data_IF_479726764507
#
_entry.id   IF_479726764507
#
_cell.length_a   1.000
_cell.length_b   1.000
_cell.length_c   1.000
_cell.angle_alpha   90.00
_cell.angle_beta   90.00
_cell.angle_gamma   90.00
#
_symmetry.space_group_name_H-M   'P 1'
#
loop_
_entity.id
_entity.type
_entity.pdbx_description
1 polymer ?
#
# COMPACT_ATOMS: atom_id res chain seq x y z
N UNK A 1 -41.84 2.99 2.38
CA UNK A 1 -41.25 2.67 0.83
C UNK A 1 -39.58 2.71 1.27
N UNK A 2 -38.69 1.88 0.80
CA UNK A 2 -37.22 1.84 1.19
C UNK A 2 -36.72 2.76 -0.14
N UNK A 3 -35.80 3.11 0.67
CA UNK A 3 -34.73 3.96 -0.47
C UNK A 3 -34.14 3.46 -1.47
N UNK A 4 -34.41 3.46 -2.84
CA UNK A 4 -33.26 2.78 -3.87
C UNK A 4 -31.66 3.16 -3.72
N UNK A 5 -31.53 4.43 -3.92
CA UNK A 5 -30.06 4.83 -3.79
C UNK A 5 -29.11 3.77 -2.93
N UNK A 6 -29.82 3.17 -1.77
CA UNK A 6 -29.45 2.16 -0.93
C UNK A 6 -28.73 0.93 -1.50
N UNK A 7 -29.17 0.80 -2.99
CA UNK A 7 -28.81 -0.32 -4.19
C UNK A 7 -27.14 0.21 -4.38
N UNK A 8 -26.47 1.20 -4.04
CA UNK A 8 -25.17 1.85 -4.29
C UNK A 8 -24.48 1.20 -3.42
N UNK A 9 -24.75 0.21 -2.21
CA UNK A 9 -24.00 -0.41 -1.43
C UNK A 9 -24.68 -1.41 -0.75
N UNK A 10 -25.57 -2.34 -1.92
CA UNK A 10 -26.10 -3.58 -1.70
C UNK A 10 -25.30 -4.43 -2.30
N UNK A 11 -25.04 -5.44 -2.01
CA UNK A 11 -24.58 -6.99 -2.59
C UNK A 11 -25.70 -7.21 -3.47
N UNK A 12 -25.50 -8.48 -4.21
CA UNK A 12 -26.47 -8.38 -5.27
C UNK A 12 -27.30 -9.09 -4.90
N UNK A 13 -27.14 -10.20 -3.70
CA UNK A 13 -28.44 -10.50 -2.57
C UNK A 13 -29.63 -9.85 -1.95
N UNK A 14 -28.19 -8.43 -1.32
CA UNK A 14 -29.52 -7.36 -1.25
C UNK A 14 -29.93 -7.06 -2.11
N UNK A 15 -29.80 -6.58 -2.71
CA UNK A 15 -30.20 -5.91 -4.48
C UNK A 15 -31.45 -7.02 -4.58
N UNK A 16 -31.37 -8.36 -4.49
CA UNK A 16 -32.97 -9.14 -4.57
C UNK A 16 -33.95 -8.43 -3.64
N UNK A 17 -32.86 -9.04 -2.38
CA UNK A 17 -34.13 -8.06 -1.12
C UNK A 17 -34.89 -6.93 -1.46
N UNK A 18 -33.98 -6.10 -1.68
CA UNK A 18 -34.70 -4.40 -1.75
C UNK A 18 -35.62 -4.23 -2.88
N UNK A 19 -35.75 -5.19 -4.19
CA UNK A 19 -36.55 -5.32 -5.26
C UNK A 19 -37.22 -5.86 -4.96
N UNK A 20 -37.79 -6.95 -4.27
CA UNK A 20 -38.77 -7.49 -3.81
C UNK A 20 -39.54 -6.50 -2.83
N UNK A 21 -39.03 -6.14 -1.72
CA UNK A 21 -39.37 -4.74 -1.01
C UNK A 21 -40.19 -3.52 -1.78
N UNK A 22 -39.56 -3.24 -2.52
CA UNK A 22 -40.13 -2.22 -3.49
C UNK A 22 -41.45 -3.05 -4.31
N UNK A 23 -40.98 -4.20 -5.19
CA UNK A 23 -42.34 -4.50 -5.63
C UNK A 23 -43.47 -5.08 -4.76
N UNK A 24 -43.57 -5.76 -3.45
CA UNK A 24 -44.47 -6.07 -2.84
C UNK A 24 -44.80 -4.65 -1.78
N UNK A 25 -44.26 -3.28 -1.78
CA UNK A 25 -44.15 -2.52 -1.02
C UNK A 25 -44.27 -2.65 0.78
N UNK A 26 -43.72 -4.34 1.45
CA UNK A 26 -43.42 -4.26 2.72
C UNK A 26 -42.53 -5.73 3.14
N UNK A 27 -41.38 -5.17 4.14
CA UNK A 27 -40.10 -6.21 4.29
C UNK A 27 -41.10 -7.30 4.64
N UNK A 28 -42.17 -7.44 4.98
CA UNK A 28 -43.29 -9.05 5.43
C UNK A 28 -43.42 -9.26 4.12
N UNK A 29 -43.62 -8.53 3.47
CA UNK A 29 -44.41 -9.56 1.92
C UNK A 29 -43.30 -9.70 1.23
N UNK A 30 -42.05 -9.19 1.33
CA UNK A 30 -41.20 -9.52 0.29
C UNK A 30 -40.07 -10.70 1.01
N UNK A 31 -40.37 -10.75 2.56
CA UNK A 31 -39.69 -12.11 3.09
C UNK A 31 -40.56 -13.39 2.78
N UNK A 32 -41.95 -13.41 2.79
CA UNK A 32 -43.02 -14.35 1.94
C UNK A 32 -42.55 -14.67 1.15
N UNK A 33 -42.47 -14.01 -0.53
CA UNK A 33 -42.17 -13.72 -1.77
C UNK A 33 -40.70 -14.74 -1.88
N UNK A 34 -39.86 -14.15 -1.32
CA UNK A 34 -38.34 -14.97 -1.06
C UNK A 34 -38.15 -15.85 0.04
N UNK A 35 -39.37 -16.41 0.20
CA UNK A 35 -39.10 -17.77 1.36
C UNK A 35 -38.34 -17.35 2.43
N UNK A 36 -38.12 -16.49 3.07
CA UNK A 36 -36.82 -15.93 3.95
C UNK A 36 -37.97 -15.42 5.70
N UNK A 37 -37.13 -15.47 6.40
CA UNK A 37 -37.94 -14.89 7.76
C UNK A 37 -38.14 -13.60 7.88
N UNK A 38 -38.55 -12.90 7.61
CA UNK A 38 -38.79 -11.44 8.13
C UNK A 38 -37.80 -10.63 9.32
N UNK A 39 -36.98 -11.40 10.23
CA UNK A 39 -36.31 -11.03 10.51
C UNK A 39 -34.64 -11.02 9.92
N UNK A 40 -34.85 -11.59 9.04
CA UNK A 40 -33.68 -12.03 7.87
C UNK A 40 -34.00 -10.42 6.75
N UNK A 41 -34.92 -10.26 6.83
CA UNK A 41 -35.02 -9.09 5.60
C UNK A 41 -34.75 -7.83 6.21
N UNK A 42 -34.89 -7.47 7.79
CA UNK A 42 -35.13 -6.54 8.21
C UNK A 42 -33.44 -5.89 9.40
N UNK A 43 -33.31 -7.21 9.91
CA UNK A 43 -31.40 -7.46 9.34
C UNK A 43 -30.31 -6.98 8.69
N UNK A 44 -31.21 -7.29 7.49
CA UNK A 44 -30.06 -7.12 6.42
C UNK A 44 -30.09 -5.55 5.68
N UNK A 45 -31.60 -5.29 5.96
CA UNK A 45 -31.93 -3.82 5.42
C UNK A 45 -31.17 -3.18 6.23
N UNK A 46 -31.05 -2.80 7.63
CA UNK A 46 -30.44 -2.31 9.32
C UNK A 46 -28.54 -2.29 8.87
N UNK A 47 -28.31 -3.40 8.37
CA UNK A 47 -26.91 -3.58 8.16
C UNK A 47 -26.64 -2.67 6.78
N UNK A 48 -27.23 -2.83 5.98
CA UNK A 48 -27.16 -1.91 4.47
C UNK A 48 -27.35 -0.44 4.84
N UNK A 49 -28.06 0.07 5.83
CA UNK A 49 -28.47 1.28 6.18
C UNK A 49 -27.00 1.98 6.66
N UNK A 50 -26.71 1.26 7.78
CA UNK A 50 -25.65 1.46 8.66
C UNK A 50 -24.05 1.45 7.90
N UNK A 51 -23.95 0.49 7.09
CA UNK A 51 -23.12 0.69 5.75
C UNK A 51 -23.16 1.83 5.27
N UNK A 52 -24.04 2.28 4.36
CA UNK A 52 -24.48 3.11 3.45
C UNK A 52 -24.58 4.91 4.25
N UNK A 53 -24.68 4.76 5.99
CA UNK A 53 -24.49 5.73 6.70
C UNK A 53 -22.84 6.38 7.18
N UNK A 54 -21.81 5.00 7.39
CA UNK A 54 -20.64 5.23 7.13
C UNK A 54 -19.67 5.91 6.23
N UNK A 55 -20.76 5.77 5.06
CA UNK A 55 -20.39 6.37 3.52
C UNK A 55 -21.14 7.72 3.33
N UNK A 56 -21.50 8.28 4.86
CA UNK A 56 -21.98 9.55 4.11
C UNK A 56 -23.30 9.72 4.03
N UNK A 57 -24.27 8.21 4.02
CA UNK A 57 -25.65 8.29 3.43
C UNK A 57 -26.70 7.63 4.20
N UNK A 58 -26.89 8.98 4.85
CA UNK A 58 -28.36 8.56 6.10
C UNK A 58 -29.52 9.56 5.95
N UNK A 59 -30.79 9.66 5.04
CA UNK A 59 -30.97 10.47 5.35
C UNK A 59 -32.33 10.77 6.23
N UNK A 60 -32.27 9.77 7.19
CA UNK A 60 -33.34 10.45 8.19
C UNK A 60 -32.17 11.02 9.23
N UNK A 61 -30.95 11.22 8.74
CA UNK A 61 -29.93 12.02 10.10
C UNK A 61 -29.83 13.01 8.76
N UNK A 62 -30.03 13.33 7.71
CA UNK A 62 -30.10 14.78 7.14
C UNK A 62 -28.99 14.26 6.29
N UNK A 63 -28.40 13.46 6.22
CA UNK A 63 -26.79 13.09 5.49
C UNK A 63 -27.16 12.32 4.19
N UNK A 64 -27.17 13.30 3.40
CA UNK A 64 -27.53 13.19 1.60
C UNK A 64 -26.36 12.87 0.90
N UNK A 65 -24.71 13.42 1.06
CA UNK A 65 -23.66 13.36 0.40
C UNK A 65 -22.79 12.25 1.10
N UNK A 66 -22.05 11.19 0.03
CA UNK A 66 -21.06 10.61 0.58
C UNK A 66 -19.84 10.88 0.80
N UNK A 67 -19.51 10.47 1.54
CA UNK A 67 -18.05 10.53 1.39
C UNK A 67 -16.59 10.14 0.32
N UNK A 68 -15.56 10.27 0.29
CA UNK A 68 -14.92 10.03 -1.05
C UNK A 68 -14.73 8.22 -0.37
N UNK A 69 -14.30 7.38 -1.50
CA UNK A 69 -13.62 6.20 -1.64
C UNK A 69 -12.58 5.93 -0.68
N UNK A 70 -12.02 5.21 0.33
CA UNK A 70 -11.67 5.33 1.22
C UNK A 70 -11.57 6.02 2.50
N UNK A 71 -12.72 6.69 2.69
CA UNK A 71 -12.95 7.64 3.91
C UNK A 71 -14.16 6.79 4.20
N UNK A 72 -14.45 7.05 5.79
CA UNK A 72 -15.37 6.95 6.58
C UNK A 72 -15.88 7.94 7.51
N UNK A 73 -17.04 8.18 7.37
CA UNK A 73 -17.77 9.32 8.35
C UNK A 73 -17.24 8.98 9.82
N UNK A 74 -16.86 9.77 10.32
CA UNK A 74 -16.50 9.66 12.00
C UNK A 74 -17.30 10.38 12.62
N UNK A 75 -17.89 11.35 12.09
CA UNK A 75 -18.92 12.40 13.22
C UNK A 75 -19.65 13.65 12.09
N UNK A 76 -20.74 13.75 12.41
CA UNK A 76 -21.70 14.69 11.72
C UNK A 76 -22.09 15.91 12.78
N UNK A 77 -22.33 17.05 12.14
CA UNK A 77 -22.77 17.79 12.95
C UNK A 77 -23.77 18.77 12.00
N UNK A 78 -24.96 18.73 12.23
CA UNK A 78 -26.25 19.75 11.10
C UNK A 78 -26.66 20.60 12.73
N UNK A 79 -26.36 21.77 11.72
CA UNK A 79 -26.97 23.24 12.10
C UNK A 79 -28.47 23.23 11.55
N UNK A 80 -29.44 23.75 11.95
CA UNK A 80 -30.60 23.88 11.88
C UNK A 80 -31.03 25.14 12.32
N UNK A 81 -32.10 25.84 11.46
CA UNK A 81 -32.91 26.64 11.34
C UNK A 81 -34.03 26.83 12.66
N UNK A 82 -34.51 28.10 12.81
CA UNK A 82 -35.95 27.97 14.16
C UNK A 82 -37.18 27.13 13.48
N UNK A 83 -37.28 26.64 12.13
CA UNK A 83 -38.30 25.69 11.75
C UNK A 83 -37.58 24.57 12.07
N UNK A 84 -36.40 24.07 11.98
CA UNK A 84 -36.01 22.85 12.46
C UNK A 84 -35.38 22.13 10.94
N UNK A 85 -35.64 23.37 9.83
CA UNK A 85 -35.06 22.50 8.92
C UNK A 85 -33.07 22.48 8.62
N UNK A 86 -32.47 21.84 8.26
CA UNK A 86 -30.84 21.62 7.97
C UNK A 86 -30.71 23.21 7.35
N UNK A 87 -29.85 24.10 7.86
CA UNK A 87 -28.64 24.97 7.03
C UNK A 87 -27.61 24.36 6.52
N UNK A 88 -27.17 24.02 7.70
CA UNK A 88 -25.44 23.55 7.13
C UNK A 88 -25.15 22.42 7.55
N UNK A 89 -24.04 21.47 7.44
CA UNK A 89 -23.68 20.21 7.71
C UNK A 89 -22.57 20.21 8.29
N UNK A 90 -21.46 19.59 8.64
CA UNK A 90 -20.20 19.10 8.30
C UNK A 90 -19.92 17.82 8.81
N UNK A 91 -19.51 17.22 8.00
CA UNK A 91 -18.97 15.64 8.16
C UNK A 91 -17.59 15.65 8.33
N UNK A 92 -17.63 15.60 9.37
CA UNK A 92 -15.97 14.56 9.87
C UNK A 92 -15.60 13.39 9.76
N UNK A 93 -14.66 12.83 8.53
CA UNK A 93 -14.18 12.07 7.75
C UNK A 93 -12.76 11.14 8.44
N UNK A 94 -12.71 10.12 8.40
CA UNK A 94 -11.57 9.59 8.85
C UNK A 94 -10.88 8.88 7.43
N UNK A 95 -9.68 8.05 7.73
CA UNK A 95 -9.38 7.25 6.47
C UNK A 95 -9.80 6.36 7.23
N UNK A 96 -10.40 5.36 5.88
CA UNK A 96 -10.76 3.95 5.83
C UNK A 96 -9.80 2.77 5.98
N UNK A 97 -8.74 2.27 7.12
CA UNK A 97 -7.58 1.77 7.06
C UNK A 97 -7.74 0.42 6.01
N UNK A 98 -8.72 -0.21 6.14
CA UNK A 98 -9.00 -1.51 5.96
C UNK A 98 -9.28 -1.44 3.97
N UNK A 99 -10.26 -0.47 4.11
CA UNK A 99 -10.09 -0.03 2.27
C UNK A 99 -9.53 0.14 1.80
N UNK A 100 -8.22 1.18 2.22
CA UNK A 100 -6.96 1.52 1.94
C UNK A 100 -6.32 0.79 1.79
N UNK A 101 -5.71 -0.62 2.52
CA UNK A 101 -5.35 -1.99 2.88
C UNK A 101 -5.82 -2.58 1.77
N UNK A 102 -6.89 -3.08 1.08
CA UNK A 102 -7.73 -3.50 0.17
C UNK A 102 -7.14 -3.04 -0.73
N UNK A 103 -7.32 -1.75 -1.31
CA UNK A 103 -6.79 -0.89 -2.69
C UNK A 103 -5.38 -1.11 -2.92
N UNK A 104 -4.67 -0.92 -1.96
CA UNK A 104 -3.07 -1.22 -2.07
C UNK A 104 -2.73 -3.02 -2.45
N UNK A 105 -3.47 -3.58 -2.01
CA UNK A 105 -3.65 -5.40 -2.47
C UNK A 105 -4.16 -5.45 -3.89
N UNK A 106 -5.18 -4.66 -4.22
CA UNK A 106 -5.25 -5.13 -5.64
C UNK A 106 -4.54 -4.20 -6.30
N UNK A 107 -3.96 -3.05 -6.55
CA UNK A 107 -3.08 -2.22 -6.96
C UNK A 107 -2.18 -3.00 -7.26
N UNK A 108 -1.37 -3.98 -6.73
CA UNK A 108 -0.35 -4.69 -6.22
C UNK A 108 -0.22 -5.59 -6.76
N UNK A 109 -1.72 -6.53 -6.75
CA UNK A 109 -1.62 -7.41 -7.34
C UNK A 109 -1.50 -7.37 -8.94
N UNK A 110 -2.23 -6.32 -9.49
CA UNK A 110 -2.06 -5.72 -10.76
C UNK A 110 -1.00 -5.42 -11.70
N UNK A 111 -0.03 -5.11 -10.89
CA UNK A 111 1.14 -4.50 -10.86
C UNK A 111 1.78 -6.18 -10.99
N UNK A 112 1.79 -6.92 -10.24
CA UNK A 112 2.75 -7.85 -10.03
C UNK A 112 2.61 -8.53 -11.97
N UNK A 113 0.91 -8.69 -11.83
CA UNK A 113 0.77 -9.39 -13.37
C UNK A 113 1.26 -8.82 -14.78
N UNK A 114 1.21 -7.41 -14.63
CA UNK A 114 2.03 -6.74 -15.65
C UNK A 114 3.40 -6.73 -15.26
N UNK A 115 4.34 -6.64 -14.73
CA UNK A 115 5.51 -6.76 -13.98
C UNK A 115 6.24 -7.28 -15.06
N UNK A 116 7.28 -7.24 -16.24
CA UNK A 116 8.16 -7.95 -17.02
C UNK A 116 9.35 -8.87 -16.08
N UNK A 117 9.33 -10.24 -16.24
CA UNK A 117 10.14 -10.92 -15.26
C UNK A 117 11.49 -10.97 -15.57
N UNK A 118 12.00 -10.84 -14.86
CA UNK A 118 13.72 -11.33 -15.39
C UNK A 118 13.84 -12.82 -15.59
N UNK A 119 15.11 -12.66 -16.93
CA UNK A 119 15.22 -14.03 -17.54
C UNK A 119 16.26 -14.69 -16.71
N UNK A 120 16.09 -15.87 -16.72
CA UNK A 120 17.07 -16.74 -15.97
C UNK A 120 18.46 -16.61 -16.67
N UNK A 121 19.69 -16.21 -16.19
CA UNK A 121 20.97 -16.26 -16.48
C UNK A 121 22.21 -17.12 -16.27
N UNK A 122 22.95 -17.50 -16.51
CA UNK A 122 23.78 -18.65 -16.40
C UNK A 122 24.84 -17.87 -14.88
N UNK A 123 25.30 -18.77 -14.01
CA UNK A 123 25.92 -17.70 -13.09
C UNK A 123 27.65 -17.97 -13.29
N UNK A 124 28.15 -17.40 -12.55
CA UNK A 124 29.74 -17.43 -12.85
C UNK A 124 30.16 -18.67 -12.60
N UNK A 125 31.61 -18.95 -13.25
CA UNK A 125 31.88 -20.24 -13.60
C UNK A 125 32.81 -20.84 -12.60
N UNK A 126 32.81 -20.03 -11.55
CA UNK A 126 34.21 -20.07 -10.74
C UNK A 126 33.90 -19.53 -9.03
N UNK A 127 33.16 -20.32 -8.48
CA UNK A 127 32.93 -19.58 -6.95
C UNK A 127 33.29 -20.68 -5.80
N UNK A 128 33.23 -20.19 -4.46
CA UNK A 128 33.46 -21.09 -3.41
C UNK A 128 32.80 -21.34 -2.50
N UNK A 129 32.30 -22.60 -2.97
CA UNK A 129 31.22 -23.23 -2.03
C UNK A 129 31.22 -23.15 -0.53
N UNK A 130 32.34 -23.53 0.00
CA UNK A 130 32.21 -22.90 1.41
C UNK A 130 32.05 -21.93 2.14
N UNK A 131 31.98 -20.22 0.67
CA UNK A 131 31.69 -19.08 1.04
C UNK A 131 30.29 -18.61 1.04
N UNK A 132 29.85 -17.73 1.81
CA UNK A 132 29.01 -16.90 1.95
C UNK A 132 29.31 -15.27 2.16
N UNK A 133 29.23 -14.11 1.31
CA UNK A 133 29.24 -12.69 1.06
C UNK A 133 27.68 -12.42 1.86
N UNK A 134 28.22 -11.70 3.13
CA UNK A 134 27.01 -11.17 3.63
C UNK A 134 26.91 -9.12 3.39
N UNK A 135 26.54 -8.86 2.47
CA UNK A 135 25.88 -7.28 2.13
C UNK A 135 25.05 -6.73 2.69
N UNK A 136 25.06 -5.91 4.08
CA UNK A 136 24.67 -5.37 4.85
C UNK A 136 24.30 -3.73 4.25
N UNK A 137 23.20 -3.13 4.82
CA UNK A 137 22.98 -2.00 4.54
C UNK A 137 21.46 -1.31 5.44
N UNK A 138 21.70 -0.48 5.96
CA UNK A 138 20.39 0.02 6.44
C UNK A 138 19.93 2.12 6.10
N UNK A 139 19.01 1.99 6.67
CA UNK A 139 18.96 3.94 6.47
C UNK A 139 19.38 4.04 5.20
N UNK A 140 19.04 4.13 3.95
CA UNK A 140 19.50 4.10 2.87
C UNK A 140 18.24 6.29 2.53
N UNK A 141 17.48 5.73 3.19
CA UNK A 141 16.56 6.92 3.02
C UNK A 141 16.26 7.25 1.31
N UNK A 142 15.98 6.62 0.12
CA UNK A 142 15.97 6.72 -0.81
C UNK A 142 14.67 7.99 -0.83
N UNK A 143 15.03 9.22 -1.34
CA UNK A 143 14.19 10.22 -1.26
C UNK A 143 14.14 11.01 -0.63
N UNK A 144 15.14 11.26 0.57
CA UNK A 144 15.65 12.37 1.26
C UNK A 144 16.26 13.47 0.30
N UNK A 145 15.95 15.14 0.84
CA UNK A 145 16.11 15.89 0.57
C UNK A 145 16.87 16.14 1.59
N UNK A 146 18.39 16.65 1.66
CA UNK A 146 19.16 17.19 2.33
C UNK A 146 20.03 17.87 1.92
N UNK A 147 20.25 19.41 2.58
CA UNK A 147 21.09 20.15 1.85
C UNK A 147 22.44 20.73 2.94
N UNK A 148 23.40 20.54 2.87
CA UNK A 148 25.05 20.41 3.23
C UNK A 148 25.23 21.52 4.30
N UNK A 149 24.91 22.54 3.56
CA UNK A 149 25.01 23.89 4.44
C UNK A 149 24.05 24.28 6.09
N UNK A 150 22.66 23.08 5.92
CA UNK A 150 21.87 22.94 7.24
C UNK A 150 22.37 22.13 7.57
N UNK A 151 22.95 20.86 7.33
CA UNK A 151 22.91 19.69 7.63
C UNK A 151 24.44 19.76 8.29
N UNK A 152 24.80 20.14 7.80
CA UNK A 152 27.01 19.92 8.59
C UNK A 152 27.30 19.04 7.71
N UNK A 153 26.82 18.18 6.72
CA UNK A 153 27.36 17.29 6.05
C UNK A 153 27.64 17.48 4.54
N UNK A 154 27.23 16.34 3.97
CA UNK A 154 27.11 16.45 2.18
C UNK A 154 25.65 16.90 1.81
N UNK A 155 25.34 17.17 0.25
CA UNK A 155 23.95 17.35 0.09
C UNK A 155 23.29 15.52 -0.24
N UNK A 156 21.93 15.25 -0.15
CA UNK A 156 21.61 14.40 -0.21
C UNK A 156 20.18 14.62 -1.32
N UNK A 157 20.09 14.07 -2.45
CA UNK A 157 18.90 14.24 -3.28
C UNK A 157 18.65 12.57 -3.79
N UNK A 158 17.64 12.56 -4.81
CA UNK A 158 16.97 11.40 -5.12
C UNK A 158 19.14 10.67 -6.29
N UNK A 159 19.00 11.75 -6.95
CA UNK A 159 20.15 11.39 -7.74
C UNK A 159 21.74 11.33 -7.10
N UNK A 160 21.79 11.74 -6.09
CA UNK A 160 22.88 11.73 -5.27
C UNK A 160 23.04 10.10 -4.71
N UNK A 161 21.20 9.91 -4.38
CA UNK A 161 21.58 8.07 -3.36
C UNK A 161 21.44 7.30 -4.43
N UNK A 162 21.12 7.15 -5.90
CA UNK A 162 21.25 6.37 -6.90
C UNK A 162 22.76 6.46 -7.33
N UNK A 163 23.23 6.93 -7.43
CA UNK A 163 25.12 7.34 -7.52
C UNK A 163 25.42 6.47 -6.55
N UNK A 164 25.31 6.84 -5.30
CA UNK A 164 26.25 6.57 -4.10
C UNK A 164 25.99 5.16 -3.70
N UNK A 165 24.73 4.91 -3.70
CA UNK A 165 24.33 3.50 -3.31
C UNK A 165 25.21 2.65 -4.06
N UNK A 166 24.48 2.52 -5.60
CA UNK A 166 24.90 1.65 -6.68
C UNK A 166 26.43 1.63 -6.65
N UNK A 167 26.93 2.31 -6.75
CA UNK A 167 28.63 2.67 -6.89
C UNK A 167 28.99 2.06 -4.88
N UNK A 168 28.67 2.35 -3.98
CA UNK A 168 29.16 1.40 -3.04
C UNK A 168 28.64 0.27 -3.00
N UNK A 169 27.76 -0.67 -3.20
CA UNK A 169 27.56 -2.08 -3.78
C UNK A 169 28.07 -2.19 -4.70
N UNK A 170 28.51 -1.73 -5.95
CA UNK A 170 29.36 -2.60 -6.74
C UNK A 170 31.04 -2.79 -6.07
N UNK A 171 31.53 -1.64 -5.62
CA UNK A 171 32.35 -2.03 -4.99
C UNK A 171 32.93 -2.99 -3.72
N UNK A 172 31.79 -2.99 -2.55
CA UNK A 172 31.25 -4.52 -2.08
C UNK A 172 31.95 -5.53 -2.96
N UNK A 173 30.90 -5.84 -4.06
CA UNK A 173 30.42 -7.03 -4.89
C UNK A 173 32.19 -7.46 -5.23
N UNK A 174 32.67 -5.87 -5.63
CA UNK A 174 34.26 -6.49 -6.65
C UNK A 174 35.02 -6.65 -5.50
N UNK A 175 35.21 -6.11 -4.13
CA UNK A 175 36.39 -6.21 -3.33
C UNK A 175 36.12 -7.68 -2.81
N UNK A 176 34.93 -8.30 -2.63
CA UNK A 176 34.56 -9.35 -2.09
C UNK A 176 35.03 -10.49 -2.12
N UNK A 177 35.77 -11.87 -1.98
CA UNK A 177 35.87 -12.63 -2.40
C UNK A 177 34.66 -13.72 -3.34
N UNK A 178 35.14 -14.43 -4.46
CA UNK A 178 34.02 -15.49 -5.07
C UNK A 178 33.11 -15.86 -4.37
N UNK A 179 32.36 -15.93 -3.06
CA UNK A 179 31.63 -16.75 -2.49
C UNK A 179 30.23 -17.53 -3.88
N UNK A 180 29.88 -18.70 -3.14
CA UNK A 180 28.63 -19.34 -3.67
C UNK A 180 27.48 -18.84 -3.70
N UNK A 181 27.42 -18.19 -2.43
CA UNK A 181 26.02 -17.21 -1.90
C UNK A 181 26.65 -15.74 -1.70
N UNK A 182 25.86 -15.07 -2.59
CA UNK A 182 25.64 -13.17 -1.60
C UNK A 182 24.25 -13.32 -0.97
N UNK A 183 24.07 -12.70 0.04
CA UNK A 183 23.19 -12.33 0.97
C UNK A 183 23.33 -10.97 1.25
N UNK A 184 21.89 -10.21 0.58
CA UNK A 184 21.84 -9.01 0.65
C UNK A 184 20.68 -8.90 1.80
N UNK A 185 21.70 -7.95 2.74
CA UNK A 185 20.62 -7.82 3.79
C UNK A 185 19.54 -6.21 4.05
N UNK A 186 19.24 -5.51 3.46
CA UNK A 186 18.41 -4.82 3.68
C UNK A 186 17.68 -4.19 4.98
N UNK A 187 17.81 -3.53 6.03
CA UNK A 187 17.89 -3.84 7.52
C UNK A 187 17.05 -2.57 7.91
N UNK A 188 16.32 -2.21 7.04
CA UNK A 188 14.95 -1.21 7.29
C UNK A 188 14.96 0.09 6.20
N UNK A 189 14.29 0.96 6.79
CA UNK A 189 14.26 2.90 6.08
C UNK A 189 14.85 2.37 4.74
N UNK A 190 14.77 1.88 3.81
CA UNK A 190 15.03 1.55 2.10
C UNK A 190 14.94 3.05 1.64
N UNK A 191 13.37 3.07 1.68
CA UNK A 191 12.94 4.41 1.43
C UNK A 191 12.53 5.55 2.40
N UNK A 192 12.50 7.14 2.27
CA UNK A 192 12.58 8.14 2.90
C UNK A 192 10.90 8.22 3.74
N UNK A 193 10.23 7.65 3.10
CA UNK A 193 8.88 8.16 3.59
C UNK A 193 8.01 6.74 2.65
N UNK A 194 7.07 6.52 3.61
CA UNK A 194 5.76 5.65 2.45
C UNK A 194 4.73 6.42 1.51
N UNK A 195 4.85 7.75 1.39
CA UNK A 195 3.98 8.44 0.61
C UNK A 195 4.05 9.57 1.94
N UNK A 196 2.92 10.35 1.45
CA UNK A 196 2.21 11.61 2.35
C UNK A 196 0.66 11.12 2.60
N UNK A 197 1.08 12.04 4.19
CA UNK A 197 -0.69 12.26 4.58
C UNK A 197 -1.03 13.76 4.30
N UNK A 198 -1.77 13.84 3.08
CA UNK A 198 -1.92 14.88 2.09
C UNK A 198 -1.06 15.31 1.79
N UNK A 199 -0.50 16.58 1.45
CA UNK A 199 0.25 17.37 0.59
C UNK A 199 1.74 16.88 1.23
N UNK A 200 2.00 16.51 2.82
CA UNK A 200 3.49 16.31 2.78
C UNK A 200 3.83 14.94 3.42
N UNK A 201 4.83 14.41 2.68
CA UNK A 201 5.55 12.90 3.46
C UNK A 201 5.54 13.07 4.91
N UNK A 202 5.53 12.04 5.73
CA UNK A 202 5.77 11.90 7.02
C UNK A 202 5.78 10.77 7.56
N UNK A 203 6.40 10.77 8.45
CA UNK A 203 6.71 9.08 8.92
C UNK A 203 5.66 8.06 9.67
N UNK A 204 5.78 6.95 9.16
CA UNK A 204 4.10 6.42 9.41
C UNK A 204 3.82 6.12 10.94
N UNK A 205 5.23 6.15 11.96
CA UNK A 205 4.33 6.11 13.06
C UNK A 205 4.63 7.50 14.39
N UNK A 206 5.41 8.46 14.08
CA UNK A 206 5.20 9.52 14.34
C UNK A 206 4.84 10.68 14.04
N UNK A 207 4.60 10.20 12.84
CA UNK A 207 3.85 11.77 11.66
C UNK A 207 4.79 12.92 11.67
N UNK A 208 6.23 12.89 11.89
CA UNK A 208 7.00 13.95 11.58
C UNK A 208 7.19 14.29 9.85
N UNK A 209 7.01 15.09 9.83
CA UNK A 209 7.22 16.31 8.55
C UNK A 209 8.29 15.49 8.19
N UNK A 210 8.57 15.15 6.61
CA UNK A 210 9.89 15.06 6.47
C UNK A 210 9.98 15.99 4.70
N UNK A 211 11.64 16.39 4.69
CA UNK A 211 11.89 16.86 3.31
C UNK A 211 11.98 15.68 1.86
N UNK A 212 11.34 15.63 1.39
CA UNK A 212 11.54 14.64 0.35
C UNK A 212 11.93 15.33 -1.54
N UNK A 213 12.66 14.43 -1.85
CA UNK A 213 12.84 14.80 -3.40
C UNK A 213 12.25 14.33 -3.74
N UNK A 214 11.17 15.19 -4.52
CA UNK A 214 10.48 14.83 -5.53
C UNK A 214 8.49 14.15 -4.88
N UNK A 215 8.21 13.62 -6.10
CA UNK A 215 7.03 12.86 -5.48
C UNK A 215 7.22 11.81 -5.62
N UNK A 216 6.32 10.88 -4.90
CA UNK A 216 6.58 9.21 -3.94
C UNK A 216 6.74 8.31 -5.27
N UNK A 217 5.71 9.07 -6.73
CA UNK A 217 6.12 7.76 -7.39
C UNK A 217 7.83 8.10 -8.16
N UNK A 218 8.06 9.14 -8.23
CA UNK A 218 9.38 9.26 -8.51
C UNK A 218 10.65 8.38 -7.50
N UNK A 219 10.21 8.72 -6.28
CA UNK A 219 11.05 7.31 -5.20
C UNK A 219 10.78 6.18 -5.43
N UNK A 220 9.64 5.73 -5.32
CA UNK A 220 9.79 4.01 -6.29
C UNK A 220 10.34 4.09 -6.97
N UNK A 221 10.15 4.65 -8.39
CA UNK A 221 10.78 4.00 -9.48
C UNK A 221 12.15 4.22 -9.23
N UNK A 222 12.59 4.79 -8.48
CA UNK A 222 14.20 5.53 -8.20
C UNK A 222 14.88 3.93 -7.06
N UNK A 223 13.90 3.82 -6.06
CA UNK A 223 14.13 2.52 -5.15
C UNK A 223 14.18 1.26 -6.05
N UNK A 224 13.14 0.53 -6.48
CA UNK A 224 13.06 -0.38 -7.89
C UNK A 224 14.27 -0.26 -8.61
N UNK A 225 14.54 0.77 -9.24
CA UNK A 225 15.81 0.60 -10.05
C UNK A 225 17.65 0.07 -9.04
N UNK A 226 17.29 1.07 -8.23
CA UNK A 226 18.31 0.65 -7.48
C UNK A 226 18.51 -0.72 -7.09
N UNK A 227 17.83 -1.50 -6.44
CA UNK A 227 17.56 -2.59 -5.46
C UNK A 227 17.79 -3.60 -6.33
N UNK A 228 17.32 -2.86 -7.93
CA UNK A 228 17.50 -4.20 -9.09
C UNK A 228 19.38 -4.18 -9.27
N UNK A 229 19.62 -2.98 -9.36
CA UNK A 229 20.54 -3.11 -9.92
C UNK A 229 21.84 -3.88 -8.99
N UNK A 230 21.46 -3.52 -7.47
CA UNK A 230 22.25 -4.41 -6.22
C UNK A 230 21.86 -5.69 -6.61
N UNK A 231 20.73 -6.47 -7.05
CA UNK A 231 20.75 -8.07 -7.48
C UNK A 231 21.34 -8.37 -8.60
N UNK A 232 21.49 -7.23 -9.80
CA UNK A 232 22.16 -7.46 -10.86
C UNK A 232 23.67 -7.73 -10.94
N UNK A 233 24.31 -6.80 -9.58
CA UNK A 233 25.90 -7.02 -9.26
C UNK A 233 26.01 -8.24 -8.62
N UNK A 234 24.57 -8.89 -7.61
CA UNK A 234 25.21 -9.49 -6.67
C UNK A 234 25.14 -11.18 -7.89
N UNK A 235 24.28 -11.30 -8.85
CA UNK A 235 24.26 -12.48 -9.77
C UNK A 235 25.33 -12.99 -10.75
N UNK A 236 26.33 -11.65 -10.85
CA UNK A 236 27.38 -11.54 -11.91
C UNK A 236 28.66 -12.11 -10.93
N UNK A 237 28.16 -12.16 -9.88
CA UNK A 237 29.30 -12.97 -8.68
C UNK A 237 29.48 -13.62 -7.82
N UNK A 238 27.91 -14.18 -7.92
CA UNK A 238 27.48 -15.30 -6.84
C UNK A 238 26.49 -16.18 -7.98
N UNK A 239 26.60 -17.42 -7.62
CA UNK A 239 25.10 -18.52 -8.13
C UNK A 239 24.12 -18.64 -7.04
N UNK A 240 23.95 -18.18 -6.08
CA UNK A 240 23.04 -17.90 -5.03
C UNK A 240 22.82 -16.85 -4.88
N UNK A 241 21.83 -15.95 -4.48
CA UNK A 241 21.65 -14.62 -4.14
C UNK A 241 20.19 -14.52 -3.51
N UNK A 242 20.23 -14.32 -2.45
CA UNK A 242 19.33 -14.17 -1.19
C UNK A 242 19.10 -12.69 -0.89
N UNK A 243 17.71 -12.34 -0.96
CA UNK A 243 17.70 -11.02 -0.62
C UNK A 243 16.86 -11.00 0.54
N UNK A 244 17.20 -10.58 1.69
CA UNK A 244 16.55 -10.13 2.69
C UNK A 244 16.18 -8.47 2.59
N UNK A 245 14.61 -7.86 2.94
CA UNK A 245 14.22 -6.56 3.04
C UNK A 245 13.70 -6.28 4.52
N UNK A 246 14.05 -5.87 5.55
CA UNK A 246 13.37 -5.46 6.86
C UNK A 246 12.36 -4.15 6.72
N UNK A 247 11.78 -4.41 7.43
CA UNK A 247 10.77 -3.33 7.42
C UNK A 247 11.42 -2.18 8.35
N UNK A 248 11.80 -0.45 7.96
CA UNK A 248 11.97 0.38 8.81
C UNK A 248 10.59 1.14 9.04
N UNK A 249 11.35 2.02 10.01
CA UNK A 249 9.81 3.43 10.95
C UNK A 249 9.81 3.69 9.65
N UNK A 250 10.27 4.26 8.35
CA UNK A 250 9.87 5.24 7.82
C UNK A 250 9.24 4.13 6.46
N UNK A 251 9.71 3.38 6.17
CA UNK A 251 8.70 2.56 4.77
C UNK A 251 8.43 1.15 5.03
N UNK A 252 7.51 1.35 6.48
CA UNK A 252 6.53 -0.14 6.67
C UNK A 252 5.84 -0.99 5.87
N UNK A 253 4.95 -0.18 4.97
CA UNK A 253 4.18 -0.32 3.79
C UNK A 253 5.36 -0.47 2.58
N UNK A 254 6.59 0.56 2.42
CA UNK A 254 6.94 0.13 0.76
C UNK A 254 8.00 -1.20 1.38
N UNK A 255 8.27 -1.47 2.30
CA UNK A 255 8.90 -2.58 2.66
C UNK A 255 8.15 -3.99 2.16
N UNK A 256 7.29 -3.68 2.63
CA UNK A 256 6.08 -5.01 2.14
C UNK A 256 5.81 -5.50 0.53
N UNK A 257 5.41 -4.25 0.11
CA UNK A 257 5.31 -4.20 -1.46
C UNK A 257 6.39 -4.64 -2.45
N UNK A 258 7.28 -3.75 -1.70
CA UNK A 258 9.05 -3.91 -2.49
C UNK A 258 9.14 -5.32 -2.38
N UNK A 259 8.93 -6.14 -1.48
CA UNK A 259 9.52 -7.65 -0.92
C UNK A 259 8.63 -8.53 -2.32
N UNK A 260 7.27 -8.00 -2.24
CA UNK A 260 6.33 -9.01 -3.20
C UNK A 260 6.44 -8.51 -4.47
N UNK A 261 7.10 -7.50 -5.15
CA UNK A 261 7.26 -7.17 -6.50
C UNK A 261 8.34 -7.60 -6.87
N UNK A 262 9.76 -7.81 -5.84
CA UNK A 262 11.06 -8.20 -6.14
C UNK A 262 10.63 -9.71 -5.87
N UNK A 263 9.94 -10.68 -5.65
CA UNK A 263 9.75 -12.13 -5.68
C UNK A 263 9.00 -12.19 -6.65
N UNK A 264 8.04 -11.86 -7.38
CA UNK A 264 7.11 -11.40 -8.29
C UNK A 264 8.55 -11.27 -9.71
N UNK A 265 9.55 -10.29 -9.79
CA UNK A 265 9.83 -9.96 -11.02
C UNK A 265 11.38 -11.09 -10.86
N UNK A 266 11.71 -11.47 -9.81
CA UNK A 266 12.82 -12.90 -10.19
C UNK A 266 12.30 -14.24 -10.10
N UNK A 267 10.74 -14.53 -10.23
CA UNK A 267 10.33 -15.70 -9.88
C UNK A 267 11.05 -17.10 -10.91
N UNK A 268 10.96 -16.19 -12.15
CA UNK A 268 11.94 -17.07 -12.83
C UNK A 268 13.07 -17.18 -13.26
N UNK A 269 14.14 -16.68 -11.91
CA UNK A 269 15.56 -16.53 -12.40
C UNK A 269 15.61 -17.51 -10.86
N UNK A 270 15.99 -18.64 -10.78
CA UNK A 270 16.26 -19.77 -9.80
C UNK A 270 17.37 -19.01 -8.77
N UNK A 271 17.92 -18.83 -9.08
CA UNK A 271 19.31 -18.12 -8.25
C UNK A 271 19.13 -17.07 -7.35
N UNK A 272 17.74 -16.29 -7.18
CA UNK A 272 17.33 -15.48 -6.74
C UNK A 272 16.41 -16.10 -5.30
N UNK A 273 16.75 -15.76 -4.18
CA UNK A 273 15.48 -16.13 -3.18
C UNK A 273 15.43 -14.57 -2.63
N UNK A 274 14.61 -14.26 -2.18
CA UNK A 274 13.14 -13.48 -1.53
C UNK A 274 13.07 -13.58 -0.13
N UNK A 275 13.60 -13.50 0.39
CA UNK A 275 13.19 -13.95 2.20
C UNK A 275 11.78 -13.15 2.68
N UNK A 276 10.80 -14.23 3.19
CA UNK A 276 9.68 -13.49 3.94
C UNK A 276 10.37 -13.11 4.88
N UNK A 277 9.87 -12.00 5.92
CA UNK A 277 10.08 -11.75 7.08
C UNK A 277 8.84 -11.91 8.01
#
# INVERSE_FOLDING_TARGET
MIDSRLKQWATPREIQILEAIESEGSERRAAKALGLGHGTISNTVGRLRKRAARQGYSPSHDMHRTVPDGFLVKGVSTYYDEEGKPRGQWVKSAVDRDRMEAIMREAYAAMAETLPRVKAAPGPMKTDAALCNLYTFTDMHVGMLAWGKETGGGDWDLKIAEQTVTAAFAHMVDAAPKAEVGFIAQLGDWMHSDGSNGLQPVTPLHHNVLDQDGRYSKIVAASIRILRRIVDFALERHNRVVVLMAEGNHDLSSSVWLRAMFRALYENEPRVTVIDS
#
